data_IF_302214645057
#
_entry.id   IF_302214645057
#
_cell.length_a   1.000
_cell.length_b   1.000
_cell.length_c   1.000
_cell.angle_alpha   90.00
_cell.angle_beta   90.00
_cell.angle_gamma   90.00
#
_symmetry.space_group_name_H-M   'P 1'
#
loop_
_entity.id
_entity.type
_entity.pdbx_description
1 polymer ?
#
# COMPACT_ATOMS: atom_id res chain seq x y z
N UNK A 1 19.38 -6.24 13.63
CA UNK A 1 19.46 -6.11 12.08
C UNK A 1 18.28 -6.70 11.06
N UNK A 2 18.70 -6.01 10.29
CA UNK A 2 17.68 -7.02 8.63
C UNK A 2 18.14 -8.11 8.39
N UNK A 3 17.00 -9.09 8.19
CA UNK A 3 17.45 -10.30 7.89
C UNK A 3 18.61 -10.76 7.16
N UNK A 4 19.36 -9.72 6.23
CA UNK A 4 20.01 -10.16 4.96
C UNK A 4 21.33 -9.59 5.84
N UNK A 5 21.26 -9.48 7.15
CA UNK A 5 22.92 -9.70 8.37
C UNK A 5 23.32 -8.38 8.09
N UNK A 6 22.52 -7.07 6.99
CA UNK A 6 22.94 -6.39 6.69
C UNK A 6 22.47 -4.98 8.14
N UNK A 7 23.15 -3.71 8.25
CA UNK A 7 22.65 -2.67 9.19
C UNK A 7 21.40 -2.38 8.49
N UNK A 8 20.11 -1.97 8.93
CA UNK A 8 18.92 -1.17 8.98
C UNK A 8 19.15 0.03 8.28
N UNK A 9 18.84 0.44 7.55
CA UNK A 9 19.35 1.71 6.13
C UNK A 9 18.07 2.63 6.78
N UNK A 10 16.89 2.04 7.12
CA UNK A 10 15.42 3.00 6.72
C UNK A 10 14.75 2.72 8.50
N UNK A 11 14.18 3.48 9.12
CA UNK A 11 13.33 3.25 10.00
C UNK A 11 12.33 4.32 10.24
N UNK A 12 10.76 3.80 10.54
CA UNK A 12 9.87 4.54 10.60
C UNK A 12 9.43 4.32 12.00
N UNK A 13 8.77 5.72 11.96
CA UNK A 13 8.00 5.95 13.91
C UNK A 13 7.12 6.62 13.86
N UNK A 14 6.05 5.92 13.48
CA UNK A 14 4.61 5.92 13.92
C UNK A 14 4.10 6.83 15.32
N UNK A 15 4.17 7.88 15.86
CA UNK A 15 3.57 8.67 17.06
C UNK A 15 1.73 9.13 16.75
N UNK A 16 1.22 8.36 17.27
CA UNK A 16 -0.36 8.98 17.56
C UNK A 16 -0.77 9.16 19.06
N UNK A 17 -1.83 10.13 18.86
CA UNK A 17 -1.89 10.77 20.36
C UNK A 17 -2.63 9.61 20.99
N UNK A 18 -3.29 9.65 22.14
CA UNK A 18 -3.68 8.29 23.53
C UNK A 18 -5.42 8.69 22.44
N UNK A 19 -6.03 7.20 22.14
CA UNK A 19 -7.61 7.08 21.72
C UNK A 19 -7.24 7.12 20.49
N UNK A 20 -6.27 7.14 19.32
CA UNK A 20 -6.43 7.07 17.82
C UNK A 20 -6.18 6.05 17.53
N UNK A 21 -6.65 4.95 17.64
CA UNK A 21 -6.33 3.25 17.73
C UNK A 21 -6.35 3.10 16.56
N UNK A 22 -7.42 3.22 15.37
CA UNK A 22 -7.31 3.18 14.31
C UNK A 22 -6.15 3.76 13.17
N UNK A 23 -6.11 4.81 13.30
CA UNK A 23 -5.39 5.85 12.56
C UNK A 23 -3.74 5.19 12.37
N UNK A 24 -3.07 5.08 13.52
CA UNK A 24 -2.18 4.43 13.05
C UNK A 24 -1.99 3.17 12.27
N UNK A 25 -3.10 2.58 12.54
CA UNK A 25 -2.66 1.15 11.85
C UNK A 25 -2.87 1.81 9.68
N UNK A 26 -4.13 2.37 9.69
CA UNK A 26 -4.25 3.07 8.59
C UNK A 26 -3.15 3.46 8.04
N UNK A 27 -2.15 4.75 8.36
CA UNK A 27 -1.12 5.01 7.88
C UNK A 27 0.00 4.18 8.14
N UNK A 28 0.13 2.44 8.78
CA UNK A 28 1.17 2.11 8.72
C UNK A 28 0.64 1.22 7.25
N UNK A 29 -0.58 0.79 6.87
CA UNK A 29 -0.90 -0.11 5.93
C UNK A 29 -0.35 0.66 4.06
N UNK A 30 -0.70 1.97 4.46
CA UNK A 30 -0.20 3.77 3.41
C UNK A 30 1.04 3.65 3.51
N UNK A 31 2.15 3.39 4.13
CA UNK A 31 3.30 3.43 4.65
C UNK A 31 4.27 1.85 3.92
N UNK A 32 3.29 0.95 4.45
CA UNK A 32 3.61 -0.34 3.85
C UNK A 32 3.71 -0.54 2.27
N UNK A 33 2.17 0.08 1.59
CA UNK A 33 2.11 0.22 0.08
C UNK A 33 3.04 0.42 -0.56
N UNK A 34 3.07 2.14 0.17
CA UNK A 34 4.47 2.58 -0.46
C UNK A 34 6.22 2.60 -0.55
N UNK A 35 6.16 1.32 0.33
CA UNK A 35 7.87 0.88 0.41
C UNK A 35 7.68 -0.33 -0.77
N UNK A 36 6.48 -1.12 -0.71
CA UNK A 36 6.50 -2.11 -1.70
C UNK A 36 6.82 -1.53 -3.43
N UNK A 37 6.76 -0.18 -3.54
CA UNK A 37 6.31 0.50 -5.01
C UNK A 37 7.73 0.16 -5.42
N UNK A 38 7.76 -0.37 -7.21
CA UNK A 38 8.91 -0.38 -7.38
C UNK A 38 10.02 0.75 -7.65
N UNK A 39 11.04 1.07 -7.17
CA UNK A 39 11.81 2.03 -6.84
C UNK A 39 11.45 3.34 -6.34
N UNK A 40 10.47 2.72 -5.24
CA UNK A 40 10.42 4.33 -3.85
C UNK A 40 11.42 3.87 -3.16
N UNK A 41 11.84 3.10 -2.57
CA UNK A 41 13.16 3.03 -1.91
C UNK A 41 13.99 3.55 -2.22
N UNK A 42 14.73 3.52 -3.65
CA UNK A 42 16.10 4.49 -3.93
C UNK A 42 15.83 5.76 -4.45
N UNK A 43 14.38 6.08 -4.34
CA UNK A 43 14.10 7.09 -4.65
C UNK A 43 14.29 7.89 -3.41
N UNK A 44 13.62 7.69 -2.73
CA UNK A 44 13.56 7.84 -1.22
C UNK A 44 14.89 7.70 -0.37
N UNK A 45 16.03 6.97 -0.71
CA UNK A 45 17.12 7.19 -0.43
C UNK A 45 17.99 8.24 -1.07
N UNK A 46 18.12 8.52 -2.17
CA UNK A 46 18.69 9.49 -3.27
C UNK A 46 18.22 10.69 -2.53
N UNK A 47 17.19 11.21 -2.15
CA UNK A 47 16.41 12.54 -1.88
C UNK A 47 17.37 13.45 -1.26
N UNK A 48 17.81 14.07 -1.88
CA UNK A 48 18.64 15.89 -1.65
C UNK A 48 18.59 16.08 0.14
N UNK A 49 17.28 16.27 0.13
CA UNK A 49 16.98 16.70 1.38
C UNK A 49 15.86 16.05 2.15
N UNK A 50 15.33 16.30 3.31
CA UNK A 50 14.24 16.25 4.25
C UNK A 50 13.07 16.22 3.54
N UNK A 51 12.63 17.69 2.53
CA UNK A 51 11.74 18.00 2.12
C UNK A 51 11.12 17.29 0.68
N UNK A 52 12.18 16.91 0.31
CA UNK A 52 12.04 16.11 -1.40
C UNK A 52 11.43 14.38 -0.65
N UNK A 53 12.21 14.22 0.46
CA UNK A 53 11.94 12.96 0.81
C UNK A 53 10.50 12.46 1.23
N UNK A 54 10.26 13.98 1.75
CA UNK A 54 8.62 14.28 2.73
C UNK A 54 7.54 13.85 1.63
N UNK A 55 8.34 14.56 0.39
CA UNK A 55 6.99 14.91 -0.64
C UNK A 55 6.97 13.77 -1.39
N UNK A 56 8.11 12.99 -1.65
CA UNK A 56 7.99 11.54 -2.23
C UNK A 56 7.01 10.44 -1.45
N UNK A 57 7.21 10.77 0.01
CA UNK A 57 6.19 9.43 0.90
C UNK A 57 4.68 10.10 0.99
N UNK A 58 4.25 11.60 0.69
CA UNK A 58 3.44 12.10 0.91
C UNK A 58 2.79 12.49 -0.29
N UNK A 59 2.91 11.80 -1.60
CA UNK A 59 2.73 11.68 -3.20
C UNK A 59 1.74 10.78 -3.20
N UNK A 60 0.10 11.07 -3.56
CA UNK A 60 -0.53 9.97 -3.50
C UNK A 60 -0.78 9.52 -5.13
N UNK A 61 -0.35 7.95 -5.25
CA UNK A 61 -0.33 7.60 -6.92
C UNK A 61 -1.64 7.88 -7.28
N UNK A 62 -2.11 9.08 -8.37
CA UNK A 62 -3.87 8.45 -8.52
C UNK A 62 -3.60 7.11 -9.76
N UNK A 63 -4.65 6.41 -9.74
CA UNK A 63 -4.22 5.12 -10.23
C UNK A 63 -4.75 5.13 -11.79
N UNK A 64 -3.18 5.56 -12.61
CA UNK A 64 -3.05 5.58 -13.80
C UNK A 64 -4.06 4.72 -14.13
N UNK A 65 -5.34 5.69 -15.39
CA UNK A 65 -6.26 4.85 -16.16
C UNK A 65 -5.55 4.25 -17.25
N UNK A 66 -5.21 2.49 -16.66
CA UNK A 66 -4.65 1.50 -18.01
C UNK A 66 -5.52 1.94 -19.38
N UNK A 67 -5.14 3.08 -19.72
CA UNK A 67 -5.61 3.94 -20.94
C UNK A 67 -5.45 2.98 -22.29
N UNK A 68 -5.30 1.29 -22.47
CA UNK A 68 -5.45 0.57 -23.76
C UNK A 68 -5.87 -0.84 -23.74
N UNK A 69 -6.53 -1.35 -22.54
CA UNK A 69 -7.20 -2.71 -22.91
C UNK A 69 -8.36 -2.88 -23.55
N UNK A 70 -8.67 -2.92 -24.83
CA UNK A 70 -9.66 -3.74 -24.80
C UNK A 70 -10.85 -4.48 -23.69
N UNK A 71 -12.31 -3.75 -23.15
CA UNK A 71 -12.70 -4.45 -22.03
C UNK A 71 -13.28 -5.85 -22.18
N UNK A 72 -13.62 -5.78 -21.09
CA UNK A 72 -14.02 -6.84 -20.84
C UNK A 72 -13.42 -8.63 -20.66
N UNK A 73 -12.59 -9.10 -19.89
CA UNK A 73 -12.44 -10.06 -19.83
C UNK A 73 -13.31 -11.12 -18.57
N UNK A 74 -13.99 -9.89 -18.01
CA UNK A 74 -15.16 -10.29 -16.92
C UNK A 74 -15.18 -8.88 -16.00
N UNK A 75 -15.67 -9.87 -14.57
CA UNK A 75 -15.81 -9.02 -13.42
C UNK A 75 -15.13 -9.55 -11.97
N UNK A 76 -14.39 -9.48 -11.79
CA UNK A 76 -13.76 -10.10 -10.48
C UNK A 76 -14.01 -9.71 -9.09
N UNK A 77 -15.02 -9.91 -8.22
CA UNK A 77 -15.15 -10.03 -6.77
C UNK A 77 -13.64 -10.50 -5.99
N UNK A 78 -13.24 -9.77 -5.08
CA UNK A 78 -12.16 -10.46 -3.96
C UNK A 78 -12.66 -10.18 -2.63
N UNK A 79 -12.43 -11.13 -1.56
CA UNK A 79 -12.40 -10.75 -0.13
C UNK A 79 -11.03 -10.96 0.32
N UNK A 80 -10.22 -9.91 1.10
CA UNK A 80 -8.95 -10.29 1.90
C UNK A 80 -9.41 -10.55 3.33
N UNK A 81 -8.65 -11.01 3.88
CA UNK A 81 -8.79 -10.92 5.03
C UNK A 81 -7.47 -11.53 5.96
N UNK A 82 -6.86 -10.75 6.53
CA UNK A 82 -5.47 -11.48 7.99
C UNK A 82 -5.85 -11.68 9.21
N UNK A 83 -5.87 -13.15 9.56
CA UNK A 83 -5.91 -12.80 11.00
C UNK A 83 -5.72 -11.93 11.36
N UNK A 84 -5.02 -11.06 11.65
CA UNK A 84 -4.04 -9.66 12.52
C UNK A 84 -5.44 -8.56 12.07
N UNK A 85 -5.48 -8.75 11.12
CA UNK A 85 -6.60 -7.77 10.39
C UNK A 85 -5.82 -6.32 10.07
N UNK A 86 -4.54 -6.13 10.22
CA UNK A 86 -3.74 -5.18 9.95
C UNK A 86 -3.07 -5.03 8.39
N UNK A 87 -2.20 -4.93 8.27
CA UNK A 87 -1.41 -4.33 6.76
C UNK A 87 -1.86 -5.34 5.54
N UNK A 88 -1.69 -6.68 5.63
CA UNK A 88 -1.86 -7.57 4.85
C UNK A 88 -3.26 -7.64 3.91
N UNK A 89 -3.80 -7.28 4.83
CA UNK A 89 -5.80 -7.16 4.32
C UNK A 89 -5.63 -6.25 3.16
N UNK A 90 -5.29 -4.92 3.58
CA UNK A 90 -5.04 -3.82 2.59
C UNK A 90 -4.18 -4.19 1.61
N UNK A 91 -2.75 -4.41 1.71
CA UNK A 91 -1.87 -4.82 1.18
C UNK A 91 -2.28 -6.13 -0.42
N UNK A 92 -2.93 -7.07 -0.06
CA UNK A 92 -3.53 -8.14 -0.39
C UNK A 92 -4.49 -7.43 -1.54
N UNK A 93 -5.25 -6.46 -1.02
CA UNK A 93 -6.29 -6.29 -1.99
C UNK A 93 -6.02 -5.18 -2.65
N UNK A 94 -5.13 -4.22 -2.73
CA UNK A 94 -4.46 -3.09 -4.00
C UNK A 94 -3.75 -4.33 -4.61
N UNK A 95 -2.53 -4.98 -4.10
CA UNK A 95 -1.83 -6.14 -5.39
C UNK A 95 -3.00 -7.02 -5.87
N UNK A 96 -4.28 -7.24 -5.72
CA UNK A 96 -5.25 -7.79 -6.72
C UNK A 96 -6.07 -6.81 -7.67
N UNK A 97 -6.55 -5.91 -7.12
CA UNK A 97 -6.62 -4.54 -7.77
C UNK A 97 -5.62 -4.42 -9.05
N UNK A 98 -4.20 -4.04 -8.82
CA UNK A 98 -2.87 -3.61 -9.50
C UNK A 98 -2.95 -4.83 -10.49
N UNK A 99 -2.71 -6.07 -10.08
CA UNK A 99 -3.08 -7.34 -11.00
C UNK A 99 -3.97 -7.23 -11.88
N UNK A 100 -5.16 -7.23 -11.32
CA UNK A 100 -6.52 -6.87 -12.43
C UNK A 100 -6.50 -6.18 -13.17
N UNK A 101 -6.25 -5.15 -13.21
CA UNK A 101 -5.71 -3.78 -14.53
C UNK A 101 -5.01 -4.04 -15.17
N UNK A 102 -3.79 -4.82 -14.77
CA UNK A 102 -2.62 -5.21 -15.42
C UNK A 102 -3.20 -6.11 -16.54
N UNK A 103 -4.27 -6.97 -16.10
CA UNK A 103 -4.39 -8.01 -17.10
C UNK A 103 -5.82 -7.79 -17.84
N UNK A 104 -6.40 -6.58 -17.66
CA UNK A 104 -7.64 -6.03 -18.23
C UNK A 104 -9.03 -6.77 -17.35
N UNK A 105 -8.68 -7.23 -16.17
CA UNK A 105 -10.34 -7.22 -15.45
C UNK A 105 -10.65 -6.08 -14.32
N UNK A 106 -11.85 -5.92 -14.54
CA UNK A 106 -12.53 -5.26 -13.52
C UNK A 106 -13.00 -5.93 -12.60
N UNK A 107 -12.23 -5.36 -11.24
CA UNK A 107 -12.77 -5.72 -10.21
C UNK A 107 -12.97 -5.06 -8.86
N UNK A 108 -13.12 -5.77 -7.74
CA UNK A 108 -14.26 -4.83 -6.81
C UNK A 108 -13.35 -5.96 -5.51
N UNK A 109 -12.53 -5.42 -4.56
CA UNK A 109 -12.14 -6.24 -3.32
C UNK A 109 -13.06 -5.87 -2.33
N UNK A 110 -13.64 -6.58 -1.23
CA UNK A 110 -14.19 -5.84 0.20
C UNK A 110 -12.92 -6.44 0.81
N UNK A 111 -12.24 -5.18 2.03
CA UNK A 111 -11.20 -5.80 3.29
C UNK A 111 -11.88 -6.18 4.17
N UNK A 112 -11.54 -6.90 4.79
CA UNK A 112 -11.91 -7.64 6.07
C UNK A 112 -11.31 -7.48 7.24
N UNK A 113 -10.75 -6.20 7.59
CA UNK A 113 -9.79 -6.11 8.66
C UNK A 113 -10.01 -5.61 9.81
N UNK A 114 -9.00 -5.10 10.87
CA UNK A 114 -9.23 -4.47 12.22
C UNK A 114 -9.89 -3.36 11.75
N UNK A 115 -9.87 -2.52 10.95
CA UNK A 115 -10.24 -1.72 10.93
C UNK A 115 -12.02 -1.64 10.26
N UNK A 116 -12.78 -2.70 10.33
CA UNK A 116 -13.81 -3.27 9.80
C UNK A 116 -13.76 -3.69 8.39
N UNK A 117 -15.16 -3.87 7.89
CA UNK A 117 -15.32 -3.90 6.70
C UNK A 117 -15.25 -2.49 5.26
N UNK A 118 -14.67 -3.10 4.50
CA UNK A 118 -14.41 -1.94 3.58
C UNK A 118 -14.77 -2.18 1.85
N UNK A 119 -15.14 -1.80 0.79
CA UNK A 119 -16.23 -1.80 -0.22
C UNK A 119 -16.19 -0.59 -1.40
#
# INVERSE_FOLDING_TARGET
>A
GAEDGLPSKLFFMIASPDGGDNHHIEVLAELSSKLIEDGFIDAFLDAANSQDALALLLAKEEPQPVTDAPANQGFIIGVTGCPAGVAHTYLAAEALEKGAAAMGYEIKVETNGSIGVKN
#
